data_IF_508359330090
#
_entry.id   IF_508359330090
#
_cell.length_a   1.000
_cell.length_b   1.000
_cell.length_c   1.000
_cell.angle_alpha   90.00
_cell.angle_beta   90.00
_cell.angle_gamma   90.00
#
_symmetry.space_group_name_H-M   'P 1'
#
loop_
_entity.id
_entity.type
_entity.pdbx_description
1 polymer ?
#
# COMPACT_ATOMS: atom_id res chain seq x y z
N UNK A 1 -37.84 -39.09 -30.52
CA UNK A 1 -36.07 -38.67 -29.64
C UNK A 1 -35.91 -40.22 -28.61
N UNK A 2 -34.62 -40.30 -29.07
CA UNK A 2 -34.34 -41.56 -27.88
C UNK A 2 -33.87 -40.42 -26.89
N UNK A 3 -33.93 -41.40 -25.06
CA UNK A 3 -33.92 -40.63 -24.04
C UNK A 3 -32.40 -40.01 -23.89
N UNK A 4 -31.68 -40.92 -25.29
CA UNK A 4 -29.98 -40.42 -24.69
C UNK A 4 -29.82 -39.20 -25.32
N UNK A 5 -30.13 -39.11 -26.50
CA UNK A 5 -30.15 -37.91 -27.44
C UNK A 5 -30.54 -36.21 -26.57
N UNK A 6 -31.77 -36.99 -26.02
CA UNK A 6 -31.96 -35.42 -24.99
C UNK A 6 -30.86 -35.00 -24.03
N UNK A 7 -30.19 -35.88 -23.07
CA UNK A 7 -29.37 -36.00 -22.19
C UNK A 7 -28.50 -35.07 -23.09
N UNK A 8 -27.74 -35.98 -24.26
CA UNK A 8 -26.39 -35.48 -24.61
C UNK A 8 -26.97 -33.79 -24.89
N UNK A 9 -27.87 -33.58 -25.84
CA UNK A 9 -27.85 -32.10 -25.77
C UNK A 9 -28.03 -30.89 -24.45
N UNK A 10 -28.65 -31.58 -23.63
CA UNK A 10 -28.98 -30.52 -22.31
C UNK A 10 -27.48 -30.59 -21.67
N UNK A 11 -26.91 -31.59 -22.04
CA UNK A 11 -25.40 -32.01 -21.10
C UNK A 11 -24.29 -30.60 -22.40
N UNK A 12 -24.53 -30.49 -23.11
CA UNK A 12 -23.94 -29.93 -24.21
C UNK A 12 -24.20 -28.12 -24.33
N UNK A 13 -25.46 -28.08 -24.04
CA UNK A 13 -26.22 -26.55 -23.44
C UNK A 13 -25.48 -26.31 -22.34
N UNK A 14 -25.76 -26.30 -21.14
CA UNK A 14 -25.36 -26.91 -19.65
C UNK A 14 -23.91 -26.26 -20.27
N UNK A 15 -22.50 -26.86 -20.75
CA UNK A 15 -21.29 -26.45 -21.22
C UNK A 15 -21.24 -24.97 -21.61
N UNK A 16 -22.07 -25.07 -22.85
CA UNK A 16 -21.97 -23.44 -23.61
C UNK A 16 -22.49 -22.37 -22.58
N UNK A 17 -23.49 -22.82 -21.88
CA UNK A 17 -23.75 -21.85 -20.88
C UNK A 17 -22.85 -21.39 -19.68
N UNK A 18 -21.56 -21.90 -19.69
CA UNK A 18 -20.84 -22.01 -18.21
C UNK A 18 -20.04 -20.74 -18.90
N UNK A 19 -20.55 -19.35 -18.20
CA UNK A 19 -19.60 -18.51 -18.70
C UNK A 19 -18.34 -18.34 -18.54
N UNK A 20 -17.40 -17.85 -18.88
CA UNK A 20 -15.56 -17.92 -18.50
C UNK A 20 -15.73 -16.95 -17.18
N UNK A 21 -15.32 -17.54 -16.45
CA UNK A 21 -14.60 -17.00 -15.09
C UNK A 21 -13.98 -16.26 -15.58
N UNK A 22 -14.13 -14.98 -15.57
CA UNK A 22 -12.79 -13.88 -15.49
C UNK A 22 -12.42 -13.88 -14.07
N UNK A 23 -10.92 -14.64 -14.44
CA UNK A 23 -10.35 -14.32 -13.19
C UNK A 23 -9.52 -12.82 -12.94
N UNK A 24 -9.52 -12.83 -11.28
CA UNK A 24 -8.87 -11.58 -11.24
C UNK A 24 -7.34 -10.97 -12.22
N UNK A 25 -7.28 -10.31 -12.57
CA UNK A 25 -5.93 -10.30 -13.66
C UNK A 25 -5.33 -8.57 -13.31
N UNK A 26 -3.68 -8.64 -13.55
CA UNK A 26 -3.10 -7.21 -13.32
C UNK A 26 -2.28 -6.62 -14.78
N UNK A 27 -1.92 -5.67 -15.16
CA UNK A 27 -1.19 -5.22 -16.12
C UNK A 27 0.06 -5.27 -15.08
N UNK A 28 0.08 -5.18 -13.71
CA UNK A 28 1.15 -5.35 -12.77
C UNK A 28 2.71 -6.32 -13.20
N UNK A 29 3.62 -5.94 -12.96
CA UNK A 29 4.68 -7.19 -13.63
C UNK A 29 4.60 -7.93 -12.30
N UNK A 30 4.38 -7.54 -11.28
CA UNK A 30 4.12 -8.57 -9.86
C UNK A 30 2.81 -7.96 -9.58
N UNK A 31 2.00 -8.94 -9.02
CA UNK A 31 0.49 -8.71 -8.03
C UNK A 31 0.54 -9.83 -7.38
N UNK A 32 -0.12 -9.77 -5.92
CA UNK A 32 -0.59 -10.93 -5.06
C UNK A 32 -2.07 -9.67 -4.54
N UNK A 33 -3.21 -10.64 -4.80
CA UNK A 33 -4.42 -10.01 -4.16
C UNK A 33 -4.59 -11.63 -3.06
N UNK A 34 -4.71 -11.13 -2.25
CA UNK A 34 -5.40 -12.47 -0.57
C UNK A 34 -6.69 -11.97 -0.17
N UNK A 35 -7.39 -13.02 0.11
CA UNK A 35 -8.59 -12.32 0.62
C UNK A 35 -8.17 -12.44 2.58
N UNK A 36 -8.34 -11.86 3.42
CA UNK A 36 -7.71 -11.34 4.73
C UNK A 36 -8.70 -12.43 5.97
N UNK A 37 -10.11 -12.81 5.21
CA UNK A 37 -10.40 -13.49 6.62
C UNK A 37 -10.39 -14.69 5.98
N UNK A 38 -10.24 -15.21 4.96
CA UNK A 38 -10.22 -16.78 4.42
C UNK A 38 -8.45 -17.33 4.58
N UNK A 39 -7.49 -16.40 4.14
CA UNK A 39 -6.09 -16.43 3.58
C UNK A 39 -6.80 -16.55 2.09
N UNK A 40 -7.30 -17.04 1.34
CA UNK A 40 -7.37 -17.54 -0.03
C UNK A 40 -6.75 -16.83 -0.61
N UNK A 41 -5.77 -16.93 -1.91
CA UNK A 41 -5.19 -16.09 -2.76
C UNK A 41 -5.55 -15.96 -4.37
N UNK A 42 -6.79 -14.91 -4.05
CA UNK A 42 -7.44 -14.67 -5.30
C UNK A 42 -6.41 -14.43 -6.71
N UNK A 43 -5.33 -14.10 -6.63
CA UNK A 43 -4.35 -13.73 -7.56
C UNK A 43 -3.17 -13.80 -7.36
N UNK A 44 -2.02 -14.46 -7.82
CA UNK A 44 -0.49 -14.67 -7.48
C UNK A 44 0.23 -14.86 -8.97
N UNK A 45 0.76 -13.45 -8.85
CA UNK A 45 1.56 -13.05 -10.18
C UNK A 45 3.07 -12.57 -10.05
N UNK A 46 3.93 -13.60 -10.13
CA UNK A 46 5.49 -13.38 -9.46
C UNK A 46 5.22 -13.05 -8.82
N UNK A 47 4.50 -13.06 -7.27
CA UNK A 47 4.59 -12.80 -6.00
C UNK A 47 5.59 -12.43 -5.09
N UNK A 48 6.55 -13.77 -5.37
CA UNK A 48 7.83 -14.20 -4.55
C UNK A 48 8.98 -12.92 -5.67
N UNK A 49 8.66 -12.74 -6.66
CA UNK A 49 9.55 -11.70 -7.75
C UNK A 49 10.39 -10.09 -6.27
N UNK A 50 11.47 -10.43 -6.06
CA UNK A 50 12.15 -8.78 -5.19
C UNK A 50 11.66 -8.08 -6.29
N UNK A 51 10.84 -6.47 -5.09
CA UNK A 51 10.15 -5.55 -6.08
C UNK A 51 10.91 -4.50 -4.91
N UNK A 52 11.80 -3.15 -5.61
CA UNK A 52 11.54 -2.47 -4.76
C UNK A 52 9.87 -1.39 -4.49
N UNK A 53 9.73 -0.99 -2.84
CA UNK A 53 8.62 -1.37 -2.37
C UNK A 53 8.25 0.08 -2.35
N UNK A 54 9.29 1.79 -3.25
CA UNK A 54 8.84 2.52 -4.10
C UNK A 54 7.96 3.51 -2.07
N UNK A 55 7.25 4.16 -2.65
CA UNK A 55 6.45 4.71 -1.71
C UNK A 55 5.76 3.85 -0.64
N UNK A 56 5.50 2.53 -0.81
CA UNK A 56 4.81 2.02 0.51
C UNK A 56 6.59 1.67 1.26
N UNK A 57 7.58 1.82 1.32
CA UNK A 57 8.51 2.08 2.39
C UNK A 57 7.80 3.15 3.52
N UNK A 58 6.94 3.92 3.05
CA UNK A 58 6.74 4.91 4.22
C UNK A 58 5.49 4.35 5.28
N UNK A 59 4.98 3.44 5.09
CA UNK A 59 4.45 2.44 6.02
C UNK A 59 5.16 2.18 6.84
N UNK A 60 6.50 1.45 6.80
CA UNK A 60 7.22 1.43 8.16
C UNK A 60 7.85 2.61 8.89
N UNK A 61 8.00 3.98 8.29
CA UNK A 61 8.40 4.87 8.47
C UNK A 61 7.27 5.57 9.46
N UNK A 62 6.00 5.20 9.06
CA UNK A 62 4.56 5.73 9.77
C UNK A 62 4.44 4.84 11.59
N UNK A 63 4.64 3.12 11.08
CA UNK A 63 4.60 2.19 12.20
C UNK A 63 5.44 2.58 12.85
N UNK A 64 6.55 3.10 12.44
CA UNK A 64 8.07 3.31 14.05
C UNK A 64 7.67 4.43 14.43
N UNK A 65 6.68 5.38 13.84
CA UNK A 65 6.48 6.88 14.52
C UNK A 65 5.37 6.23 15.63
N UNK A 66 4.59 5.57 15.24
CA UNK A 66 2.82 5.32 15.96
C UNK A 66 3.54 4.52 17.26
N UNK A 67 4.54 3.81 17.52
CA UNK A 67 4.96 2.53 18.29
C UNK A 67 5.43 3.59 18.93
N UNK A 68 6.56 4.48 18.75
CA UNK A 68 7.08 5.62 19.78
C UNK A 68 5.52 6.18 20.51
N UNK A 69 4.79 7.05 19.87
CA UNK A 69 3.39 7.42 20.64
C UNK A 69 3.02 6.48 21.75
N UNK A 70 2.61 4.68 20.84
CA UNK A 70 2.24 4.44 21.44
C UNK A 70 3.02 3.93 23.07
N UNK A 71 3.83 4.16 22.76
CA UNK A 71 4.74 3.81 23.93
C UNK A 71 5.00 5.17 24.69
N UNK A 72 4.91 6.37 24.30
CA UNK A 72 5.12 7.68 25.09
C UNK A 72 6.28 8.34 25.08
N UNK A 73 7.15 7.34 24.27
CA UNK A 73 8.53 8.60 23.22
C UNK A 73 8.62 8.98 22.56
N UNK A 74 7.10 9.18 21.95
CA UNK A 74 6.75 10.01 20.82
C UNK A 74 5.43 10.83 21.11
N UNK A 75 5.42 12.12 20.69
CA UNK A 75 4.29 12.93 21.55
C UNK A 75 3.54 13.46 19.66
N UNK A 76 2.19 13.24 19.31
CA UNK A 76 1.69 14.14 18.18
C UNK A 76 1.66 15.60 18.30
N UNK A 77 2.14 16.20 19.45
CA UNK A 77 2.49 17.72 19.44
C UNK A 77 3.82 18.09 19.28
N UNK A 78 4.53 17.41 20.05
CA UNK A 78 5.87 17.42 19.40
C UNK A 78 6.90 17.99 18.21
N UNK A 79 7.37 18.87 18.22
CA UNK A 79 7.90 19.52 16.89
C UNK A 79 9.25 18.88 16.42
N UNK A 80 9.74 18.87 15.26
CA UNK A 80 10.99 18.66 14.78
C UNK A 80 11.32 19.80 13.92
N UNK A 81 12.69 20.13 14.07
CA UNK A 81 13.19 20.85 13.22
C UNK A 81 13.45 20.27 11.48
N UNK A 82 13.13 21.20 10.53
CA UNK A 82 13.54 21.01 9.23
C UNK A 82 14.87 20.86 8.77
N UNK A 83 15.48 20.03 8.60
CA UNK A 83 16.77 19.72 8.02
C UNK A 83 17.02 20.51 6.60
N UNK A 84 17.80 20.54 6.06
CA UNK A 84 18.15 21.33 4.70
C UNK A 84 17.95 19.87 3.58
N UNK A 85 18.10 18.85 4.43
CA UNK A 85 18.38 17.60 3.33
C UNK A 85 16.89 17.06 3.67
N UNK A 86 15.97 17.05 4.58
CA UNK A 86 14.39 17.27 4.55
C UNK A 86 13.98 17.54 3.51
N UNK A 87 14.01 19.64 3.51
CA UNK A 87 13.67 20.37 2.64
C UNK A 87 14.20 19.96 1.11
N UNK A 88 15.42 19.56 0.78
CA UNK A 88 15.89 19.32 -0.40
C UNK A 88 15.40 17.78 -1.70
N UNK A 89 14.25 17.28 -0.37
CA UNK A 89 13.85 15.86 -1.09
C UNK A 89 12.74 16.50 -2.24
N UNK A 90 13.00 15.59 -3.12
CA UNK A 90 12.48 15.30 -4.59
C UNK A 90 11.19 14.58 -4.36
N UNK A 91 10.03 14.76 -5.68
CA UNK A 91 9.13 13.80 -5.67
C UNK A 91 7.99 14.46 -4.94
N UNK A 92 6.87 13.85 -4.45
CA UNK A 92 5.91 14.12 -3.96
C UNK A 92 6.75 14.67 -2.52
N UNK A 93 5.75 15.90 -1.87
CA UNK A 93 6.11 17.08 -1.20
C UNK A 93 5.07 17.37 -0.23
N UNK A 94 5.14 17.50 1.15
CA UNK A 94 4.18 18.60 1.89
C UNK A 94 5.06 19.62 2.09
N UNK A 95 5.89 20.27 0.88
CA UNK A 95 6.51 21.47 1.13
C UNK A 95 6.66 22.05 2.53
N UNK A 96 7.56 21.73 3.27
CA UNK A 96 8.02 22.00 4.75
C UNK A 96 9.16 22.62 4.21
N UNK A 97 9.80 23.95 4.90
CA UNK A 97 10.59 24.84 5.19
C UNK A 97 11.65 24.59 5.74
N UNK A 98 12.71 24.79 5.33
CA UNK A 98 14.13 24.50 5.69
C UNK A 98 13.74 25.77 7.15
N UNK A 99 14.52 24.92 8.28
CA UNK A 99 14.52 25.61 9.68
C UNK A 99 13.30 25.86 10.76
N UNK A 100 12.11 25.50 9.85
CA UNK A 100 10.65 25.57 10.22
C UNK A 100 10.69 24.24 11.80
N UNK A 101 9.72 24.73 12.22
CA UNK A 101 9.68 23.59 13.71
C UNK A 101 7.83 22.83 12.89
N UNK A 102 7.76 21.65 12.61
CA UNK A 102 6.45 21.19 12.39
C UNK A 102 6.38 20.35 13.08
N UNK A 103 4.95 19.89 13.58
CA UNK A 103 4.22 18.96 14.45
C UNK A 103 4.37 17.43 13.93
N UNK A 104 4.77 16.52 15.07
CA UNK A 104 4.31 14.85 14.69
C UNK A 104 3.32 14.81 13.68
N UNK A 105 2.01 15.67 14.12
CA UNK A 105 0.89 15.10 14.02
C UNK A 105 0.44 15.39 11.90
N UNK A 106 1.51 16.86 12.01
CA UNK A 106 1.66 17.08 10.74
C UNK A 106 2.60 16.36 9.85
N UNK A 107 3.64 16.32 10.42
CA UNK A 107 4.31 15.38 9.01
C UNK A 107 3.82 14.24 8.82
N UNK A 108 3.24 13.41 10.09
CA UNK A 108 2.45 12.50 9.61
C UNK A 108 1.34 12.16 8.46
N UNK A 109 0.30 13.78 8.73
CA UNK A 109 -0.76 13.85 7.47
C UNK A 109 0.14 13.79 6.33
N UNK A 110 0.87 14.43 6.37
CA UNK A 110 1.82 15.10 5.12
C UNK A 110 2.08 13.67 4.31
N UNK A 111 3.10 12.36 5.16
CA UNK A 111 2.94 11.84 5.18
C UNK A 111 1.95 10.56 4.52
N UNK A 112 0.91 10.40 4.83
CA UNK A 112 0.24 9.27 4.35
C UNK A 112 -1.28 10.12 3.48
N UNK A 113 -1.15 11.26 3.28
CA UNK A 113 -2.06 11.89 2.53
C UNK A 113 -1.48 12.25 1.00
N UNK A 114 -0.50 12.86 1.50
CA UNK A 114 0.47 13.60 -0.30
C UNK A 114 1.43 12.26 -0.34
N UNK A 115 1.98 11.43 0.75
CA UNK A 115 3.00 10.94 0.64
C UNK A 115 4.63 11.82 0.32
N UNK A 116 4.31 13.09 1.03
CA UNK A 116 5.57 13.42 1.31
C UNK A 116 7.16 12.75 1.53
N UNK A 117 8.16 13.04 1.02
CA UNK A 117 9.29 12.38 0.96
C UNK A 117 10.07 13.69 2.21
N UNK A 118 9.91 15.04 1.80
CA UNK A 118 10.24 15.76 3.03
C UNK A 118 10.21 15.18 4.63
N UNK A 119 8.58 15.28 4.69
CA UNK A 119 8.03 15.09 5.56
C UNK A 119 8.11 13.95 6.18
N UNK A 120 8.77 12.86 5.89
CA UNK A 120 9.23 11.48 5.75
C UNK A 120 10.38 11.39 6.18
N UNK A 121 11.45 12.23 5.46
CA UNK A 121 13.00 12.35 5.99
C UNK A 121 12.72 13.31 7.31
N UNK A 122 11.82 14.52 7.21
CA UNK A 122 12.08 15.02 8.65
C UNK A 122 11.57 14.21 10.12
N UNK A 123 10.38 13.87 9.72
CA UNK A 123 9.99 12.94 10.92
C UNK A 123 11.31 11.68 11.14
N UNK A 124 11.93 10.94 10.19
CA UNK A 124 12.70 9.80 10.81
C UNK A 124 14.24 10.57 11.25
N UNK A 125 13.94 11.89 10.81
CA UNK A 125 15.83 12.46 11.27
C UNK A 125 15.14 12.89 13.18
N UNK A 126 14.07 13.24 13.13
CA UNK A 126 13.53 13.65 14.68
C UNK A 126 13.32 12.52 15.45
N UNK A 127 13.02 11.27 15.45
CA UNK A 127 12.82 10.54 16.30
C UNK A 127 14.04 9.24 16.67
N UNK A 128 15.19 9.62 15.51
CA UNK A 128 16.31 8.75 15.54
C UNK A 128 17.07 9.55 16.42
#
# INVERSE_FOLDING_TARGET
MPKHTLKSILFLLILLLSKPLFAIDSIAETALVMDISTGEILLDKNSDKRTFPSSMTKIMTVLVAFEKIKNGTLSMDQEFLVSKKAWKMGGSKMFIEVDKKIKVSDLLLGIVVQSGNDASIALAEGIS
#
